data_IF_551188846476
#
_entry.id   IF_551188846476
#
_cell.length_a   1.000
_cell.length_b   1.000
_cell.length_c   1.000
_cell.angle_alpha   90.00
_cell.angle_beta   90.00
_cell.angle_gamma   90.00
#
_symmetry.space_group_name_H-M   'P 1'
#
loop_
_entity.id
_entity.type
_entity.pdbx_description
1 polymer ?
#
# COMPACT_ATOMS: atom_id res chain seq x y z
N UNK A 1 -19.35 -16.63 -6.31
CA UNK A 1 -18.96 -15.62 -6.21
C UNK A 1 -17.64 -15.79 -5.22
N UNK A 2 -18.00 -16.61 -4.49
CA UNK A 2 -16.81 -18.12 -4.02
C UNK A 2 -16.02 -18.28 -4.98
N UNK A 3 -16.12 -18.09 -6.32
CA UNK A 3 -14.99 -18.41 -7.59
C UNK A 3 -14.58 -17.08 -7.63
N UNK A 4 -14.63 -15.62 -6.83
CA UNK A 4 -13.84 -14.44 -6.61
C UNK A 4 -13.59 -14.29 -4.93
N UNK A 5 -14.25 -15.34 -4.41
CA UNK A 5 -13.65 -15.50 -2.76
C UNK A 5 -13.32 -17.32 -2.95
N UNK A 6 -12.27 -17.77 -3.56
CA UNK A 6 -11.60 -18.64 -3.25
C UNK A 6 -10.20 -18.89 -3.63
N UNK A 7 -9.66 -17.62 -4.56
CA UNK A 7 -7.98 -17.21 -4.49
C UNK A 7 -6.61 -16.53 -3.84
N UNK A 8 -7.52 -15.01 -3.28
CA UNK A 8 -6.93 -13.90 -3.07
C UNK A 8 -6.51 -13.71 -1.43
N UNK A 9 -7.23 -14.52 -0.44
CA UNK A 9 -6.49 -15.20 1.17
C UNK A 9 -6.14 -16.33 1.22
N UNK A 10 -7.21 -16.98 0.25
CA UNK A 10 -6.03 -18.01 -0.03
C UNK A 10 -4.73 -17.93 -0.65
N UNK A 11 -4.28 -16.64 -1.06
CA UNK A 11 -3.41 -16.11 -2.01
C UNK A 11 -2.05 -15.71 -0.94
N UNK A 12 -2.28 -15.56 0.19
CA UNK A 12 -1.21 -15.44 1.00
C UNK A 12 -1.28 -17.24 1.16
N UNK A 13 -2.18 -18.30 2.01
CA UNK A 13 -1.87 -19.32 1.85
C UNK A 13 -1.42 -20.14 0.25
N UNK A 14 -1.55 -20.06 -0.24
CA UNK A 14 -0.96 -20.46 -1.61
C UNK A 14 0.29 -19.77 -1.88
N UNK A 15 0.58 -18.97 -1.91
CA UNK A 15 2.47 -18.24 -2.10
C UNK A 15 3.04 -18.80 -0.67
N UNK A 16 2.16 -18.92 0.87
CA UNK A 16 2.99 -19.73 1.71
C UNK A 16 3.26 -21.05 1.41
N UNK A 17 2.43 -22.09 0.57
CA UNK A 17 2.44 -23.46 0.35
C UNK A 17 3.18 -23.51 -0.68
N UNK A 18 3.09 -22.26 -1.86
CA UNK A 18 4.30 -22.29 -2.89
C UNK A 18 5.25 -22.34 -2.60
N UNK A 19 5.99 -21.12 -1.91
CA UNK A 19 6.96 -20.94 -0.95
C UNK A 19 7.54 -22.21 0.10
N UNK A 20 6.97 -23.11 0.66
CA UNK A 20 6.95 -24.25 1.19
C UNK A 20 7.55 -25.31 0.23
N UNK A 21 6.61 -25.47 -0.65
CA UNK A 21 6.62 -26.33 -2.08
C UNK A 21 7.74 -25.85 -2.99
N UNK A 22 8.63 -24.45 -2.73
CA UNK A 22 9.70 -24.06 -3.16
C UNK A 22 10.74 -24.13 -2.33
N UNK A 23 10.92 -24.21 -1.04
CA UNK A 23 11.54 -24.53 0.11
C UNK A 23 12.15 -25.92 -0.05
N UNK A 24 11.08 -27.07 0.00
CA UNK A 24 11.11 -27.94 -0.43
C UNK A 24 11.77 -28.28 -1.81
N UNK A 25 11.30 -28.39 -2.50
CA UNK A 25 12.21 -28.21 -4.31
C UNK A 25 13.74 -27.63 -3.61
N UNK A 26 14.20 -26.48 -3.71
CA UNK A 26 15.49 -25.82 -3.18
C UNK A 26 15.94 -26.74 -2.07
N UNK A 27 15.42 -27.57 -1.17
CA UNK A 27 16.10 -28.49 -0.07
C UNK A 27 16.25 -29.69 -1.16
N UNK A 28 15.57 -30.04 -2.16
CA UNK A 28 15.76 -31.48 -2.93
C UNK A 28 16.49 -31.41 -3.68
N UNK A 29 16.99 -30.10 -4.24
CA UNK A 29 18.00 -29.55 -5.20
C UNK A 29 19.47 -29.41 -3.96
N UNK A 30 19.24 -29.49 -2.91
CA UNK A 30 20.53 -28.98 -1.94
C UNK A 30 21.02 -30.23 -1.18
N UNK A 31 19.65 -31.40 -1.34
CA UNK A 31 20.42 -32.53 -0.84
C UNK A 31 20.44 -33.72 -2.41
N UNK A 32 20.40 -33.14 -3.54
CA UNK A 32 21.23 -33.84 -4.28
C UNK A 32 20.18 -34.88 -5.02
N UNK A 33 18.71 -35.02 -4.74
CA UNK A 33 17.46 -35.69 -4.90
C UNK A 33 17.03 -35.14 -6.15
N UNK A 34 17.27 -33.72 -6.58
CA UNK A 34 16.88 -33.20 -7.98
C UNK A 34 18.23 -32.38 -8.72
N UNK A 35 18.18 -31.94 -10.26
CA UNK A 35 19.46 -31.53 -10.69
C UNK A 35 18.84 -30.22 -10.96
N UNK A 36 19.61 -29.33 -9.88
CA UNK A 36 18.98 -27.64 -10.03
C UNK A 36 20.59 -26.81 -9.81
N UNK A 37 20.81 -25.67 -9.90
CA UNK A 37 21.39 -24.66 -9.26
C UNK A 37 21.19 -24.20 -7.75
N UNK A 38 22.08 -25.18 -6.65
CA UNK A 38 20.92 -24.83 -5.42
C UNK A 38 21.70 -23.11 -5.02
N UNK A 39 20.60 -22.58 -4.38
CA UNK A 39 20.28 -21.10 -4.45
C UNK A 39 21.36 -20.30 -3.49
N UNK A 40 22.12 -20.07 -3.54
CA UNK A 40 22.89 -19.45 -2.60
C UNK A 40 22.65 -17.97 -2.53
N UNK A 41 22.50 -17.74 -1.36
CA UNK A 41 21.68 -16.95 -0.26
C UNK A 41 22.64 -15.83 -0.23
N UNK A 42 22.30 -14.72 -1.18
CA UNK A 42 22.94 -13.32 -0.88
C UNK A 42 22.51 -12.38 0.15
N UNK A 43 23.61 -12.55 0.90
CA UNK A 43 23.95 -11.43 2.01
C UNK A 43 23.96 -10.32 1.23
N UNK A 44 22.91 -9.21 1.24
CA UNK A 44 23.05 -8.00 1.10
C UNK A 44 23.58 -6.65 1.76
N UNK A 45 24.14 -7.18 2.99
CA UNK A 45 25.29 -6.77 3.54
C UNK A 45 26.00 -7.91 3.83
N UNK A 46 27.08 -7.76 3.08
CA UNK A 46 28.10 -8.56 3.24
C UNK A 46 28.83 -8.26 4.78
N UNK A 47 29.50 -9.46 5.53
CA UNK A 47 29.92 -9.31 6.33
C UNK A 47 30.70 -8.61 7.10
N UNK A 48 31.05 -7.86 8.50
CA UNK A 48 31.51 -6.76 8.39
C UNK A 48 33.25 -7.13 7.89
N UNK A 49 33.66 -8.35 8.03
CA UNK A 49 35.22 -8.89 7.82
C UNK A 49 36.25 -8.33 6.27
N UNK A 50 34.74 -8.43 5.42
CA UNK A 50 34.79 -7.92 4.07
C UNK A 50 35.19 -6.42 3.59
N UNK A 51 34.53 -6.04 4.65
CA UNK A 51 34.09 -4.28 4.07
C UNK A 51 35.86 -4.12 4.79
N UNK A 52 35.70 -4.45 6.04
CA UNK A 52 36.89 -3.14 6.85
C UNK A 52 37.31 -2.10 6.81
N UNK A 53 35.98 -1.51 7.06
CA UNK A 53 35.95 0.02 6.99
C UNK A 53 35.80 0.49 8.29
N UNK A 54 36.75 1.38 8.81
CA UNK A 54 36.89 1.75 10.16
C UNK A 54 36.30 2.98 10.26
N UNK A 55 36.10 3.89 9.45
CA UNK A 55 36.01 4.73 9.49
C UNK A 55 34.57 5.59 8.07
N UNK A 56 33.64 6.05 8.19
CA UNK A 56 32.50 6.49 7.71
C UNK A 56 32.45 8.49 7.65
N UNK A 57 32.73 8.91 6.45
CA UNK A 57 32.09 10.06 6.20
C UNK A 57 30.78 10.01 5.48
N UNK A 58 29.51 10.61 5.54
CA UNK A 58 28.34 11.22 5.47
C UNK A 58 28.71 12.15 4.81
N UNK A 59 28.59 12.47 3.30
CA UNK A 59 28.76 13.87 2.47
C UNK A 59 27.29 13.99 1.53
N UNK A 60 26.61 15.35 1.91
CA UNK A 60 25.74 15.18 1.16
C UNK A 60 25.93 15.56 -0.41
N UNK A 61 25.29 15.25 -1.26
CA UNK A 61 25.63 15.13 -2.35
C UNK A 61 23.80 15.46 -3.42
N UNK A 62 23.49 16.35 -3.83
CA UNK A 62 22.45 16.33 -4.46
C UNK A 62 22.39 15.73 -5.93
N UNK A 63 23.62 15.92 -6.62
CA UNK A 63 23.49 15.73 -7.66
C UNK A 63 23.09 13.82 -8.18
N UNK A 64 23.07 13.02 -7.32
CA UNK A 64 22.38 11.57 -7.14
C UNK A 64 21.12 11.55 -7.43
N UNK A 65 20.39 12.34 -7.07
CA UNK A 65 18.96 12.13 -7.21
C UNK A 65 18.45 13.48 -7.99
N UNK A 66 17.34 13.45 -9.04
CA UNK A 66 15.91 14.35 -10.00
C UNK A 66 15.43 14.92 -8.93
N UNK A 67 14.97 14.04 -8.19
CA UNK A 67 14.01 14.06 -6.73
C UNK A 67 14.60 14.56 -5.79
N UNK A 68 14.58 16.02 -5.02
CA UNK A 68 15.06 16.90 -3.93
C UNK A 68 14.25 16.86 -3.10
N UNK A 69 14.52 17.34 -1.70
CA UNK A 69 13.94 17.67 -0.40
C UNK A 69 13.80 18.70 -0.79
N UNK A 70 12.87 19.91 -0.47
CA UNK A 70 12.72 21.26 -0.34
C UNK A 70 12.28 21.35 0.85
N UNK A 71 12.52 20.35 2.27
CA UNK A 71 12.28 20.48 3.40
C UNK A 71 13.67 21.19 3.80
N UNK A 72 13.63 22.36 5.23
CA UNK A 72 14.73 22.48 6.12
C UNK A 72 15.06 21.01 6.79
N UNK A 73 14.37 20.11 6.70
CA UNK A 73 14.90 19.22 7.80
C UNK A 73 16.01 18.12 7.14
N UNK A 74 15.97 18.13 5.80
CA UNK A 74 16.96 17.49 4.66
C UNK A 74 18.32 18.20 5.66
N UNK A 75 18.93 18.99 5.86
CA UNK A 75 20.00 19.38 7.02
C UNK A 75 20.44 18.48 7.61
N UNK A 76 19.70 18.18 8.63
CA UNK A 76 19.53 16.97 9.93
C UNK A 76 20.10 15.90 9.58
N UNK A 77 19.81 15.61 8.25
CA UNK A 77 19.30 14.27 7.68
C UNK A 77 21.18 13.45 7.51
N UNK A 78 22.52 14.26 7.06
CA UNK A 78 23.72 13.64 7.35
C UNK A 78 24.25 13.58 8.80
N UNK A 79 23.68 14.77 9.93
CA UNK A 79 24.01 14.59 10.96
C UNK A 79 23.31 13.04 11.83
N UNK A 80 22.27 12.94 11.44
CA UNK A 80 21.51 11.51 11.97
C UNK A 80 21.96 10.51 11.65
N UNK A 81 22.42 10.44 10.52
CA UNK A 81 23.18 9.45 10.10
C UNK A 81 24.14 8.44 10.46
N UNK A 82 25.54 9.82 10.88
CA UNK A 82 26.47 9.79 11.40
C UNK A 82 26.44 9.78 12.68
N UNK A 83 25.50 10.09 13.72
CA UNK A 83 24.67 9.68 15.13
C UNK A 83 24.54 7.91 14.93
N UNK A 84 23.66 7.58 14.39
CA UNK A 84 23.44 6.06 14.47
C UNK A 84 24.38 5.74 13.68
N UNK A 85 25.22 5.57 13.09
CA UNK A 85 26.65 5.07 13.18
C UNK A 85 27.47 4.74 14.10
N UNK A 86 27.57 6.11 15.06
CA UNK A 86 28.56 5.85 16.28
C UNK A 86 27.76 5.09 17.42
N UNK A 87 26.72 5.00 17.36
CA UNK A 87 25.70 4.30 17.95
C UNK A 87 25.91 2.55 17.73
N UNK A 88 26.07 2.29 16.87
CA UNK A 88 26.60 0.90 15.96
C UNK A 88 28.29 0.44 16.28
N UNK A 89 28.95 1.25 16.92
CA UNK A 89 29.99 1.52 17.15
C UNK A 89 31.29 1.82 15.81
N UNK A 90 30.82 2.68 14.79
CA UNK A 90 31.76 2.94 13.56
C UNK A 90 32.27 4.53 13.97
N UNK A 91 33.38 4.92 13.38
CA UNK A 91 33.68 6.12 13.50
C UNK A 91 33.14 6.75 12.37
N UNK A 92 31.71 7.90 12.42
CA UNK A 92 31.50 8.54 10.84
C UNK A 92 31.50 10.00 12.07
N UNK A 93 32.07 10.49 10.87
CA UNK A 93 31.87 12.18 10.39
C UNK A 93 31.01 12.83 9.51
N UNK A 94 30.18 13.81 9.53
CA UNK A 94 30.01 14.45 8.22
C UNK A 94 30.35 15.54 7.82
N UNK A 95 29.88 16.18 6.62
CA UNK A 95 30.15 16.85 5.87
C UNK A 95 28.89 18.08 6.26
N UNK A 96 28.95 19.41 6.28
CA UNK A 96 28.30 20.64 5.88
C UNK A 96 27.34 20.71 5.02
N UNK A 97 26.14 20.94 5.12
CA UNK A 97 25.31 20.71 3.85
C UNK A 97 25.07 22.15 3.41
N UNK A 98 24.87 22.77 2.33
CA UNK A 98 24.40 23.70 1.33
C UNK A 98 25.92 24.63 1.04
N UNK A 99 26.59 24.13 1.65
CA UNK A 99 28.43 24.89 1.39
C UNK A 99 28.81 24.13 -0.49
N UNK A 100 29.29 25.23 -0.94
CA UNK A 100 30.02 24.40 -2.32
C UNK A 100 31.56 24.29 -1.48
N UNK A 101 32.12 22.89 -1.41
CA UNK A 101 33.37 22.16 -1.52
C UNK A 101 34.37 21.63 -2.12
N UNK A 102 35.15 22.22 -1.86
CA UNK A 102 36.76 21.71 -2.82
C UNK A 102 36.48 20.23 -1.99
N UNK A 103 36.99 19.14 -2.56
CA UNK A 103 37.66 17.40 -2.02
C UNK A 103 38.18 16.89 -3.10
N UNK A 104 39.07 16.17 -2.43
CA UNK A 104 39.66 15.11 -2.79
C UNK A 104 39.81 13.57 -2.24
N UNK A 105 39.16 12.78 -3.41
CA UNK A 105 38.64 11.21 -3.11
C UNK A 105 39.81 10.46 -4.06
N UNK A 106 40.14 9.42 -3.10
CA UNK A 106 40.56 8.46 -4.01
C UNK A 106 40.40 6.83 -3.99
N UNK A 107 39.77 6.32 -4.64
CA UNK A 107 39.05 4.76 -4.83
C UNK A 107 40.26 4.09 -5.22
N UNK A 108 39.66 2.97 -4.29
CA UNK A 108 40.69 1.49 -4.13
C UNK A 108 40.86 1.05 -5.72
N UNK A 109 39.66 0.85 -5.85
CA UNK A 109 39.34 0.19 -7.29
C UNK A 109 38.67 -1.32 -7.42
N UNK A 110 39.06 -1.56 -5.85
CA UNK A 110 38.28 -3.08 -6.12
C UNK A 110 36.60 -3.46 -6.26
N UNK A 111 36.76 -4.60 -6.72
CA UNK A 111 34.92 -4.71 -7.11
C UNK A 111 33.49 -4.54 -5.88
N UNK A 112 34.27 -4.00 -4.75
CA UNK A 112 33.34 -3.26 -3.81
C UNK A 112 33.72 -2.27 -3.58
N UNK A 113 34.37 -1.22 -3.99
CA UNK A 113 34.93 0.24 -3.48
C UNK A 113 33.77 1.23 -3.79
N UNK A 114 33.36 1.09 -5.33
CA UNK A 114 32.10 1.83 -5.81
C UNK A 114 31.09 1.09 -5.63
N UNK A 115 29.73 1.59 -5.15
CA UNK A 115 28.31 0.78 -4.62
C UNK A 115 27.25 2.18 -4.73
N UNK A 116 26.28 1.69 -5.07
CA UNK A 116 25.01 2.59 -5.53
C UNK A 116 23.85 1.68 -4.52
N UNK A 117 23.33 2.41 -3.56
CA UNK A 117 21.97 2.21 -3.07
C UNK A 117 20.92 2.80 -3.00
N UNK A 118 19.97 2.86 -3.97
CA UNK A 118 18.68 3.56 -3.97
C UNK A 118 17.73 3.10 -2.05
N UNK A 119 17.55 4.19 -1.60
CA UNK A 119 16.89 3.67 -0.17
C UNK A 119 15.75 4.38 -0.30
N UNK A 120 14.30 3.97 -0.91
CA UNK A 120 13.12 4.39 -0.74
C UNK A 120 12.85 4.95 0.80
N UNK A 121 12.35 5.93 0.72
CA UNK A 121 11.54 6.05 2.13
C UNK A 121 10.12 6.00 1.99
N UNK A 122 9.73 4.30 2.18
CA UNK A 122 8.73 3.93 2.32
C UNK A 122 8.00 4.43 3.40
N UNK A 123 7.35 5.67 3.37
CA UNK A 123 6.22 6.35 4.57
C UNK A 123 5.64 5.08 5.11
N UNK A 124 5.85 4.31 5.86
CA UNK A 124 4.71 3.57 6.37
C UNK A 124 3.66 4.69 6.93
N UNK A 125 2.64 4.46 6.48
CA UNK A 125 1.69 5.06 7.13
C UNK A 125 1.97 4.55 8.44
N UNK A 126 2.63 5.33 10.02
CA UNK A 126 2.98 4.90 11.11
C UNK A 126 1.29 4.63 11.35
N UNK A 127 1.06 3.18 12.40
CA UNK A 127 -0.40 2.78 12.67
C UNK A 127 -1.49 4.10 13.20
N UNK A 128 -2.09 4.85 12.23
CA UNK A 128 -3.46 5.83 12.48
C UNK A 128 -4.38 4.32 12.51
N UNK A 129 -4.75 3.48 13.01
CA UNK A 129 -5.36 2.64 13.63
C UNK A 129 -5.55 3.45 14.72
N UNK A 130 -5.95 4.46 15.24
CA UNK A 130 -6.42 5.52 16.01
C UNK A 130 -7.93 5.27 16.26
N UNK A 131 -8.28 4.41 16.69
CA UNK A 131 -9.60 4.46 17.47
C UNK A 131 -10.73 4.73 16.91
N UNK A 132 -10.70 4.41 15.71
CA UNK A 132 -12.43 4.15 15.16
C UNK A 132 -13.42 4.23 15.78
N UNK A 133 -14.08 5.03 16.51
CA UNK A 133 -15.19 4.54 17.52
C UNK A 133 -16.51 4.33 16.51
N UNK A 134 -17.06 3.48 15.85
CA UNK A 134 -18.38 3.81 15.27
C UNK A 134 -19.56 3.78 16.56
N UNK A 135 -20.33 4.80 16.28
CA UNK A 135 -21.64 5.15 16.74
C UNK A 135 -22.72 4.96 15.82
N UNK A 136 -23.81 4.91 16.06
CA UNK A 136 -25.01 5.17 15.81
C UNK A 136 -26.04 6.23 16.02
N UNK A 137 -26.21 6.99 15.01
CA UNK A 137 -26.82 8.63 15.44
C UNK A 137 -28.47 8.00 15.29
N UNK A 138 -29.21 8.44 16.04
CA UNK A 138 -30.84 8.46 16.14
C UNK A 138 -31.34 9.23 15.02
N UNK A 139 -32.58 9.82 14.47
CA UNK A 139 -33.15 10.62 14.06
C UNK A 139 -33.35 11.76 15.23
N UNK A 140 -33.38 11.39 16.52
CA UNK A 140 -33.57 12.42 17.59
C UNK A 140 -32.58 12.78 18.19
N UNK A 141 -31.14 12.86 17.04
CA UNK A 141 -29.77 13.13 17.90
C UNK A 141 -28.85 12.30 18.79
N UNK A 142 -29.61 10.93 19.73
CA UNK A 142 -29.33 10.51 20.26
C UNK A 142 -27.60 9.59 19.84
N UNK A 143 -26.64 10.09 19.99
CA UNK A 143 -25.70 8.71 20.13
C UNK A 143 -25.60 7.60 20.90
N UNK A 144 -25.62 6.16 20.41
CA UNK A 144 -25.86 4.98 20.61
C UNK A 144 -24.62 4.26 20.42
N UNK A 145 -23.88 3.80 21.20
CA UNK A 145 -22.38 3.29 21.35
C UNK A 145 -23.14 1.40 21.14
N UNK A 146 -22.26 1.26 20.22
CA UNK A 146 -22.41 -0.14 19.41
C UNK A 146 -21.62 -0.87 20.23
N UNK A 147 -22.24 -1.86 20.95
CA UNK A 147 -21.61 -3.24 21.52
C UNK A 147 -21.25 -4.70 20.99
N UNK A 148 -19.99 -4.65 21.44
CA UNK A 148 -19.77 -5.88 20.41
C UNK A 148 -19.60 -7.19 21.72
N UNK A 149 -19.90 -8.66 21.26
CA UNK A 149 -19.96 -9.97 21.89
C UNK A 149 -18.31 -10.49 21.48
N UNK A 150 -18.11 -11.22 22.54
CA UNK A 150 -16.56 -11.87 22.51
C UNK A 150 -16.06 -12.35 21.32
N UNK A 151 -17.03 -12.74 20.18
CA UNK A 151 -16.59 -13.05 19.04
C UNK A 151 -16.59 -11.35 17.95
N UNK A 152 -16.68 -10.53 18.33
CA UNK A 152 -16.43 -9.38 17.70
C UNK A 152 -17.69 -8.98 16.84
N UNK A 153 -18.87 -9.67 16.93
CA UNK A 153 -20.22 -9.57 16.23
C UNK A 153 -20.53 -8.49 17.03
N UNK A 154 -21.35 -7.63 16.35
CA UNK A 154 -22.39 -6.42 16.32
C UNK A 154 -23.65 -6.80 17.51
N UNK A 155 -23.80 -6.81 18.54
CA UNK A 155 -25.37 -6.80 19.30
C UNK A 155 -25.97 -6.08 19.09
N UNK A 156 -27.68 -6.43 18.77
CA UNK A 156 -28.26 -5.40 18.35
C UNK A 156 -29.14 -4.72 19.25
N UNK A 157 -29.01 -3.19 18.48
CA UNK A 157 -29.56 -2.26 19.20
C UNK A 157 -31.00 -2.10 19.98
N UNK A 158 -31.22 -2.27 21.08
CA UNK A 158 -32.36 -2.61 21.88
C UNK A 158 -33.94 -1.52 21.48
N UNK A 159 -33.16 -0.63 20.65
CA UNK A 159 -34.03 0.80 20.30
C UNK A 159 -34.50 0.91 19.23
N UNK A 160 -33.57 0.10 18.59
CA UNK A 160 -33.80 -0.17 16.54
C UNK A 160 -34.37 -0.98 16.11
N UNK A 161 -35.54 -1.83 15.87
CA UNK A 161 -36.27 -3.24 15.66
C UNK A 161 -36.76 -2.87 14.59
N UNK A 162 -35.42 -2.76 13.56
CA UNK A 162 -35.21 -2.88 12.14
C UNK A 162 -33.99 -4.02 11.59
N UNK A 163 -34.63 -5.37 11.09
CA UNK A 163 -33.68 -6.11 10.52
C UNK A 163 -33.04 -5.69 8.95
N UNK A 164 -33.44 -4.66 8.34
CA UNK A 164 -32.43 -4.30 7.25
C UNK A 164 -31.18 -3.53 8.04
N UNK A 165 -31.80 -2.70 8.82
CA UNK A 165 -30.62 -1.84 9.33
C UNK A 165 -30.00 -2.47 10.32
N UNK A 166 -30.57 -3.97 10.67
CA UNK A 166 -28.97 -4.61 11.88
C UNK A 166 -28.22 -5.16 10.62
N UNK A 167 -28.60 -5.71 9.60
CA UNK A 167 -27.93 -6.49 8.66
C UNK A 167 -26.92 -5.19 7.97
N UNK A 168 -27.09 -3.91 7.64
CA UNK A 168 -26.50 -3.21 7.57
C UNK A 168 -25.37 -3.00 8.33
N UNK A 169 -25.73 -2.53 9.41
CA UNK A 169 -24.59 -2.48 10.65
C UNK A 169 -23.71 -3.62 10.77
N UNK A 170 -24.33 -5.43 10.29
CA UNK A 170 -23.53 -6.07 10.39
C UNK A 170 -22.92 -6.05 9.20
N UNK A 171 -23.04 -5.54 7.83
CA UNK A 171 -22.31 -5.51 6.72
C UNK A 171 -20.76 -4.97 6.85
N UNK A 172 -21.32 -3.59 7.44
CA UNK A 172 -20.41 -2.26 7.81
C UNK A 172 -18.52 -2.94 9.07
N UNK A 173 -19.03 -3.61 10.00
CA UNK A 173 -18.79 -3.48 11.01
C UNK A 173 -18.32 -5.40 10.91
N UNK A 174 -19.02 -5.85 10.45
CA UNK A 174 -19.06 -7.77 10.91
C UNK A 174 -18.03 -8.06 9.49
N UNK A 175 -16.60 -8.93 10.28
CA UNK A 175 -15.78 -9.56 9.59
C UNK A 175 -15.64 -8.85 8.43
N UNK A 176 -13.78 -9.03 8.31
CA UNK A 176 -13.32 -8.73 7.41
C UNK A 176 -13.34 -10.07 6.57
N UNK A 177 -13.54 -9.72 5.17
CA UNK A 177 -14.11 -11.20 4.52
C UNK A 177 -12.59 -12.26 4.37
N UNK A 178 -12.21 -13.44 4.74
CA UNK A 178 -11.78 -14.01 4.20
C UNK A 178 -12.16 -14.17 2.38
N UNK A 179 -11.65 -13.33 2.05
CA UNK A 179 -11.42 -12.84 0.01
C UNK A 179 -10.97 -14.06 -0.36
N UNK A 180 -11.53 -15.30 0.04
CA UNK A 180 -10.70 -16.40 -0.34
C UNK A 180 -9.92 -16.43 -1.67
N UNK A 181 -11.22 -15.69 -3.04
CA UNK A 181 -10.08 -14.66 -4.36
C UNK A 181 -9.65 -15.67 -5.74
N UNK A 182 -10.48 -15.80 -6.81
CA UNK A 182 -10.22 -16.30 -8.29
C UNK A 182 -11.03 -15.02 -9.19
N UNK A 183 -12.14 -15.41 -9.69
CA UNK A 183 -13.26 -14.79 -11.00
C UNK A 183 -14.18 -15.20 -10.02
N UNK A 184 -15.40 -14.27 -8.92
CA UNK A 184 -16.96 -13.85 -8.80
C UNK A 184 -17.84 -14.85 -9.69
N UNK A 185 -18.60 -15.55 -9.11
CA UNK A 185 -19.87 -16.38 -10.43
C UNK A 185 -20.78 -15.12 -10.69
N UNK A 186 -21.11 -13.79 -10.05
CA UNK A 186 -21.58 -13.14 -10.51
C UNK A 186 -20.68 -12.22 -11.87
N UNK A 187 -19.37 -12.02 -11.83
CA UNK A 187 -18.29 -11.56 -12.75
C UNK A 187 -18.20 -12.73 -14.00
N UNK A 188 -18.67 -14.15 -13.86
CA UNK A 188 -19.04 -14.99 -14.69
C UNK A 188 -20.47 -14.82 -15.56
N UNK A 189 -20.93 -14.69 -14.71
CA UNK A 189 -22.45 -14.21 -15.37
C UNK A 189 -22.65 -12.98 -15.91
N UNK A 190 -21.61 -11.58 -15.35
CA UNK A 190 -21.62 -10.28 -15.77
C UNK A 190 -20.71 -10.23 -17.50
N UNK A 191 -19.90 -11.41 -17.44
CA UNK A 191 -19.30 -11.79 -18.58
C UNK A 191 -20.32 -12.41 -20.18
N UNK A 192 -21.19 -13.25 -19.80
CA UNK A 192 -21.94 -14.48 -20.25
C UNK A 192 -23.20 -13.63 -20.80
N UNK A 193 -23.40 -12.86 -20.25
CA UNK A 193 -24.30 -11.37 -20.34
C UNK A 193 -24.43 -10.30 -20.99
N UNK A 194 -22.92 -10.29 -21.38
CA UNK A 194 -22.36 -8.94 -22.09
C UNK A 194 -22.59 -7.74 -21.47
N UNK A 195 -22.53 -8.01 -19.74
CA UNK A 195 -22.37 -6.57 -19.25
C UNK A 195 -21.55 -6.04 -19.19
N UNK A 196 -20.12 -6.76 -18.49
CA UNK A 196 -19.07 -6.03 -17.86
C UNK A 196 -17.80 -7.26 -18.22
N UNK A 197 -17.11 -7.01 -18.38
CA UNK A 197 -15.56 -7.99 -18.66
C UNK A 197 -14.41 -7.09 -18.05
N UNK A 198 -12.98 -7.24 -18.24
CA UNK A 198 -11.57 -7.01 -17.81
C UNK A 198 -11.30 -6.14 -19.26
N UNK A 199 -10.41 -5.30 -19.26
CA UNK A 199 -9.37 -5.29 -20.40
C UNK A 199 -7.81 -5.42 -19.62
N UNK A 200 -7.26 -6.11 -20.72
CA UNK A 200 -5.94 -6.52 -20.56
C UNK A 200 -4.80 -5.70 -20.25
N UNK A 201 -5.37 -4.01 -20.75
CA UNK A 201 -4.28 -3.26 -20.89
C UNK A 201 -4.27 -2.41 -19.55
N UNK A 202 -5.20 -2.87 -18.62
CA UNK A 202 -5.44 -1.73 -17.41
C UNK A 202 -5.57 -2.17 -15.79
N UNK A 203 -4.94 -1.71 -14.99
CA UNK A 203 -4.95 -2.52 -14.19
C UNK A 203 -6.03 -2.89 -13.28
N UNK A 204 -6.38 -3.94 -12.23
CA UNK A 204 -6.82 -4.44 -11.89
C UNK A 204 -8.11 -4.13 -11.02
N UNK A 205 -9.52 -4.29 -11.21
CA UNK A 205 -10.34 -3.25 -10.87
C UNK A 205 -11.30 -1.88 -11.64
N UNK A 206 -10.45 -1.77 -12.45
CA UNK A 206 -10.72 -0.95 -13.90
C UNK A 206 -11.83 -1.97 -14.89
N UNK A 207 -12.66 -1.40 -15.08
CA UNK A 207 -13.97 -2.51 -16.03
C UNK A 207 -13.93 -1.90 -17.20
N UNK A 208 -14.25 -3.00 -18.11
CA UNK A 208 -15.07 -2.62 -19.99
C UNK A 208 -16.22 -2.91 -19.70
N UNK A 209 -17.09 -1.95 -19.88
CA UNK A 209 -18.53 -1.80 -19.48
C UNK A 209 -18.91 -2.03 -21.28
N UNK A 210 -19.73 -3.25 -21.27
CA UNK A 210 -21.07 -3.26 -22.74
C UNK A 210 -21.77 -2.54 -22.76
N UNK A 211 -22.29 -2.04 -23.63
CA UNK A 211 -23.66 -1.47 -24.28
C UNK A 211 -25.20 -1.38 -23.28
N UNK A 212 -25.15 -2.97 -22.70
CA UNK A 212 -26.28 -3.14 -22.00
C UNK A 212 -25.63 -3.11 -20.89
N UNK A 213 -24.41 -3.38 -19.93
CA UNK A 213 -24.35 -2.82 -18.71
C UNK A 213 -24.11 -1.19 -18.61
N UNK A 214 -23.44 -0.68 -19.63
CA UNK A 214 -23.95 0.87 -19.37
C UNK A 214 -25.13 1.30 -18.92
N UNK A 215 -25.85 0.97 -20.17
CA UNK A 215 -27.23 1.36 -19.81
C UNK A 215 -27.85 1.03 -18.21
N UNK A 216 -27.85 -0.44 -18.21
CA UNK A 216 -28.23 -0.76 -16.73
C UNK A 216 -27.48 -0.19 -15.61
N UNK A 217 -25.93 0.30 -15.72
CA UNK A 217 -25.38 1.03 -15.00
C UNK A 217 -25.39 2.47 -14.59
N UNK A 218 -26.04 3.20 -15.70
CA UNK A 218 -26.35 4.78 -15.74
C UNK A 218 -27.95 4.23 -15.44
N UNK A 219 -28.81 3.57 -15.77
CA UNK A 219 -30.19 3.51 -15.37
C UNK A 219 -30.34 3.86 -13.59
N UNK A 220 -29.29 2.74 -13.18
CA UNK A 220 -29.71 2.11 -11.37
C UNK A 220 -28.55 3.88 -10.59
N UNK A 221 -28.01 4.55 -11.71
CA UNK A 221 -27.68 5.66 -11.51
C UNK A 221 -27.57 6.78 -11.06
N UNK A 222 -28.51 7.04 -12.37
CA UNK A 222 -29.96 8.37 -12.11
C UNK A 222 -31.28 7.68 -11.27
N UNK A 223 -31.21 6.11 -10.60
CA UNK A 223 -32.22 6.09 -9.90
C UNK A 223 -31.83 6.63 -7.90
N UNK A 224 -30.87 6.38 -8.31
CA UNK A 224 -30.30 6.68 -7.24
C UNK A 224 -29.62 7.88 -6.30
N UNK A 225 -29.28 8.53 -7.92
CA UNK A 225 -28.92 10.39 -7.94
C UNK A 225 -30.20 11.35 -7.26
N UNK A 226 -31.76 10.72 -8.05
CA UNK A 226 -32.79 11.09 -8.12
C UNK A 226 -33.30 10.98 -6.90
N UNK A 227 -33.15 9.85 -6.00
CA UNK A 227 -33.78 9.79 -4.92
C UNK A 227 -32.89 10.60 -3.87
N UNK A 228 -31.75 10.69 -3.87
CA UNK A 228 -30.46 10.85 -2.92
C UNK A 228 -30.55 12.78 -2.95
N UNK A 229 -31.37 12.86 -3.94
CA UNK A 229 -31.47 14.51 -4.24
C UNK A 229 -32.72 14.87 -3.81
N UNK A 230 -34.10 14.17 -3.92
CA UNK A 230 -35.53 14.48 -3.14
C UNK A 230 -35.03 14.16 -1.23
N UNK A 231 -33.76 13.13 -1.70
CA UNK A 231 -33.61 13.78 0.17
C UNK A 231 -32.58 14.85 0.54
N UNK A 232 -32.60 15.82 -0.35
CA UNK A 232 -31.81 17.34 0.05
C UNK A 232 -30.22 17.63 -0.57
N UNK A 233 -29.77 16.42 -0.99
CA UNK A 233 -27.83 16.33 -1.21
C UNK A 233 -28.19 17.38 -2.32
N UNK A 234 -26.72 17.25 -2.75
CA UNK A 234 -26.20 18.16 -3.53
C UNK A 234 -24.88 17.05 -4.72
N UNK A 235 -25.56 17.66 -5.86
CA UNK A 235 -24.61 17.03 -6.81
C UNK A 235 -23.05 17.66 -6.91
N UNK A 236 -22.20 17.25 -6.20
CA UNK A 236 -20.89 17.74 -6.98
C UNK A 236 -20.03 16.99 -7.72
N UNK A 237 -19.77 17.51 -8.49
CA UNK A 237 -18.20 16.84 -9.78
C UNK A 237 -17.07 17.25 -9.07
N UNK A 238 -16.21 16.27 -8.83
CA UNK A 238 -14.81 17.03 -8.40
C UNK A 238 -13.48 16.12 -9.13
N UNK A 239 -12.51 16.69 -9.46
CA UNK A 239 -11.42 16.72 -10.00
C UNK A 239 -10.62 15.20 -9.62
N UNK A 240 -10.52 14.55 -11.01
CA UNK A 240 -9.90 13.14 -10.49
C UNK A 240 -8.64 13.00 -10.43
N UNK A 241 -7.99 14.17 -10.46
CA UNK A 241 -6.53 14.60 -10.24
C UNK A 241 -6.40 15.87 -9.46
N UNK A 242 -5.35 15.46 -8.43
CA UNK A 242 -4.66 16.81 -7.65
C UNK A 242 -3.52 17.20 -7.75
N UNK A 243 -2.77 18.20 -7.40
CA UNK A 243 -1.41 18.30 -7.19
C UNK A 243 -0.98 17.81 -5.92
N UNK A 244 0.33 17.48 -5.88
CA UNK A 244 0.72 17.04 -4.80
C UNK A 244 1.91 17.63 -4.12
N UNK A 245 1.36 19.31 -4.70
CA UNK A 245 2.44 20.37 -3.67
C UNK A 245 1.49 20.23 -2.44
N UNK A 246 0.62 20.01 -1.56
CA UNK A 246 -0.35 20.24 -0.50
C UNK A 246 0.28 18.55 0.87
N UNK A 247 0.71 18.62 1.33
CA UNK A 247 1.10 17.65 2.39
C UNK A 247 -0.32 16.92 2.98
N UNK A 248 -1.37 17.41 2.97
CA UNK A 248 -2.14 17.12 3.50
C UNK A 248 -2.64 15.90 2.38
N UNK A 249 -2.86 16.76 1.54
CA UNK A 249 -3.64 15.75 0.19
C UNK A 249 -2.23 14.34 -0.03
N UNK A 250 -1.24 14.53 -0.02
CA UNK A 250 0.07 13.43 -0.23
C UNK A 250 0.21 12.98 1.02
N UNK A 251 -0.22 13.49 2.23
CA UNK A 251 -0.55 12.02 3.46
C UNK A 251 -1.86 11.61 3.30
N UNK A 252 -3.18 11.72 2.54
CA UNK A 252 -4.24 11.48 2.29
C UNK A 252 -4.33 9.72 1.34
N UNK A 253 -3.55 10.60 0.17
CA UNK A 253 -2.81 9.64 -1.15
C UNK A 253 -2.03 8.66 -0.21
N UNK A 254 -0.82 8.84 0.79
CA UNK A 254 -0.59 7.51 1.07
C UNK A 254 -1.01 6.47 1.78
N UNK A 255 -2.20 6.99 2.54
CA UNK A 255 -3.05 5.85 3.00
C UNK A 255 -3.30 5.13 2.00
N UNK A 256 -3.66 5.36 1.32
CA UNK A 256 -4.53 4.29 -0.28
C UNK A 256 -3.55 4.28 -1.24
N UNK A 257 -2.52 3.87 -1.05
CA UNK A 257 -1.01 3.49 -2.53
C UNK A 257 -1.53 2.62 -3.30
N UNK A 258 -2.62 1.84 -3.20
CA UNK A 258 -2.44 0.73 -4.14
C UNK A 258 -3.91 0.89 -4.59
N UNK A 259 -4.20 2.37 -4.77
CA UNK A 259 -5.17 2.74 -6.23
C UNK A 259 -4.70 4.23 -6.60
N UNK A 260 -3.52 4.68 -6.34
CA UNK A 260 -3.39 6.09 -6.33
C UNK A 260 -2.07 6.39 -7.37
N UNK A 261 -2.60 6.77 -8.83
CA UNK A 261 -1.29 7.24 -9.84
C UNK A 261 -0.89 8.21 -9.37
N UNK A 262 0.31 8.36 -9.60
CA UNK A 262 1.56 8.99 -9.90
C UNK A 262 1.81 9.92 -11.37
N UNK A 263 1.22 10.91 -11.67
CA UNK A 263 1.00 11.11 -13.33
C UNK A 263 2.18 12.52 -13.24
N UNK A 264 3.09 12.01 -13.91
CA UNK A 264 4.32 13.27 -14.15
C UNK A 264 3.40 13.89 -15.53
N UNK A 265 3.37 14.96 -15.21
CA UNK A 265 3.29 15.75 -16.44
C UNK A 265 3.24 17.81 -16.66
N UNK A 266 4.54 17.99 -17.75
CA UNK A 266 5.32 19.15 -17.53
C UNK A 266 6.62 18.75 -17.08
N UNK A 267 7.45 19.35 -17.75
CA UNK A 267 8.89 19.85 -17.53
C UNK A 267 9.39 21.18 -17.38
N UNK A 268 8.27 21.81 -16.61
CA UNK A 268 8.37 22.92 -16.45
C UNK A 268 8.11 23.48 -14.79
#
# INVERSE_FOLDING_TARGET
>A
IEDAIIQITNFPEIIRRKNEEIREYNKKIESGQIKGKPRKIRELIKERGIYRVDQVLVYPWAHLSKFLSNESNAMDVCPKIAEFLKEKGIEAKFSPFGWYKSFKINCIGHEVAEMYRDVKLYIQPGEHIENAVFKVITPQGTELNLKFDENKNVLPLKEIKDEDFQLFLESELGTKRIDEGIEPAHIKVMKEFELVDFDPNTDAGNLRWYSKGVIMKNLIKSFVEDRIIDYGAILIDTPLMYTTKNKKLTAQTARFPARSYWVESGND
#
